data_IF_419277101432
#
_entry.id   IF_419277101432
#
_cell.length_a   1.000
_cell.length_b   1.000
_cell.length_c   1.000
_cell.angle_alpha   90.00
_cell.angle_beta   90.00
_cell.angle_gamma   90.00
#
_symmetry.space_group_name_H-M   'P 1'
#
loop_
_entity.id
_entity.type
_entity.pdbx_description
1 polymer ?
#
# COMPACT_ATOMS: atom_id res chain seq x y z
N UNK A 1 -99.64 30.48 -8.79
CA UNK A 1 -99.50 29.63 -9.49
C UNK A 1 -97.84 29.68 -9.67
N UNK A 2 -97.46 28.08 -9.15
CA UNK A 2 -96.26 27.66 -9.41
C UNK A 2 -95.54 27.97 -10.78
N UNK A 3 -94.74 28.24 -11.23
CA UNK A 3 -93.44 27.45 -11.29
C UNK A 3 -92.33 27.72 -11.00
N UNK A 4 -91.07 26.54 -10.52
CA UNK A 4 -89.83 26.76 -10.30
C UNK A 4 -88.93 26.71 -11.97
N UNK A 5 -87.38 26.83 -12.09
CA UNK A 5 -86.76 26.43 -10.76
C UNK A 5 -85.33 27.30 -11.00
N UNK A 6 -84.62 26.81 -10.40
CA UNK A 6 -83.35 27.33 -10.77
C UNK A 6 -81.76 26.76 -10.28
N UNK A 7 -81.06 25.61 -10.68
CA UNK A 7 -79.99 25.51 -10.25
C UNK A 7 -78.75 26.07 -10.40
N UNK A 8 -77.88 26.25 -9.35
CA UNK A 8 -76.70 27.53 -9.66
C UNK A 8 -75.79 27.24 -8.24
N UNK A 9 -74.99 26.39 -8.04
CA UNK A 9 -73.82 26.35 -6.94
C UNK A 9 -73.23 24.37 -6.46
N UNK A 10 -72.86 24.06 -7.70
CA UNK A 10 -72.27 22.69 -7.35
C UNK A 10 -70.91 22.45 -8.04
N UNK A 11 -70.67 23.57 -9.32
CA UNK A 11 -69.10 23.40 -9.81
C UNK A 11 -67.95 24.25 -9.54
N UNK A 12 -67.84 24.79 -8.18
CA UNK A 12 -66.84 26.03 -8.03
C UNK A 12 -66.21 25.23 -7.03
N UNK A 13 -66.61 24.68 -6.17
CA UNK A 13 -65.90 23.74 -5.14
C UNK A 13 -65.02 22.58 -5.31
N UNK A 14 -65.23 22.12 -6.51
CA UNK A 14 -64.37 20.67 -7.20
C UNK A 14 -62.85 20.82 -7.92
N UNK A 15 -63.31 22.16 -8.40
CA UNK A 15 -61.94 22.44 -9.00
C UNK A 15 -60.59 23.31 -7.77
N UNK A 16 -61.31 23.75 -6.54
CA UNK A 16 -60.51 24.90 -5.61
C UNK A 16 -59.82 23.27 -5.13
N UNK A 17 -60.48 22.12 -4.88
CA UNK A 17 -59.76 21.03 -4.08
C UNK A 17 -58.87 20.73 -4.97
N UNK A 18 -59.25 20.16 -6.35
CA UNK A 18 -58.47 19.72 -7.01
C UNK A 18 -56.74 20.65 -7.76
N UNK A 19 -56.96 21.96 -7.68
CA UNK A 19 -56.15 22.83 -7.93
C UNK A 19 -54.84 22.88 -6.43
N UNK A 20 -55.85 22.81 -4.90
CA UNK A 20 -54.60 23.88 -3.76
C UNK A 20 -54.23 21.97 -3.53
N UNK A 21 -54.78 20.50 -4.49
CA UNK A 21 -53.83 19.53 -4.34
C UNK A 21 -52.96 19.18 -5.29
N UNK A 22 -52.90 19.72 -6.52
CA UNK A 22 -51.83 19.79 -7.54
C UNK A 22 -50.51 20.78 -6.82
N UNK A 23 -51.01 21.87 -6.30
CA UNK A 23 -50.04 22.86 -5.73
C UNK A 23 -49.63 22.30 -4.37
N UNK A 24 -50.17 21.50 -3.49
CA UNK A 24 -49.62 20.67 -2.25
C UNK A 24 -48.41 19.53 -2.71
N UNK A 25 -48.81 18.60 -4.29
CA UNK A 25 -47.70 18.14 -4.54
C UNK A 25 -46.70 18.65 -5.04
N UNK A 26 -46.50 19.42 -5.87
CA UNK A 26 -45.94 20.54 -6.53
C UNK A 26 -44.55 21.34 -5.32
N UNK A 27 -45.25 21.73 -3.99
CA UNK A 27 -44.28 22.07 -2.89
C UNK A 27 -44.11 21.03 -2.62
N UNK A 28 -44.62 19.79 -2.10
CA UNK A 28 -43.66 18.77 -1.85
C UNK A 28 -42.47 17.96 -2.51
N UNK A 29 -42.96 17.92 -3.68
CA UNK A 29 -41.53 17.80 -4.88
C UNK A 29 -40.62 18.57 -4.87
N UNK A 30 -40.85 19.97 -4.82
CA UNK A 30 -39.46 21.01 -4.81
C UNK A 30 -39.17 20.95 -3.20
N UNK A 31 -39.66 20.93 -2.22
CA UNK A 31 -39.08 20.84 -0.54
C UNK A 31 -38.46 19.00 -0.95
N UNK A 32 -38.99 18.34 -1.76
CA UNK A 32 -37.73 16.75 -1.41
C UNK A 32 -36.64 16.87 -2.79
N UNK A 33 -37.39 18.02 -3.90
CA UNK A 33 -35.77 17.82 -4.85
C UNK A 33 -35.12 19.01 -4.09
N UNK A 34 -35.34 19.65 -3.13
CA UNK A 34 -34.07 20.99 -2.60
C UNK A 34 -33.54 19.81 -1.43
N UNK A 35 -34.40 19.33 -0.69
CA UNK A 35 -33.84 18.61 0.23
C UNK A 35 -32.40 17.66 -0.16
N UNK A 36 -32.90 16.97 -0.98
CA UNK A 36 -32.03 15.83 -2.18
C UNK A 36 -31.00 16.77 -2.57
N UNK A 37 -31.05 17.95 -3.17
CA UNK A 37 -29.72 18.46 -3.54
C UNK A 37 -29.25 19.28 -2.71
N UNK A 38 -29.35 19.72 -1.33
CA UNK A 38 -28.92 20.09 -0.51
C UNK A 38 -28.09 19.17 0.40
N UNK A 39 -28.96 17.89 0.73
CA UNK A 39 -28.44 16.79 1.26
C UNK A 39 -27.09 16.10 0.23
N UNK A 40 -27.04 16.27 -0.98
CA UNK A 40 -26.49 16.08 -2.06
C UNK A 40 -25.05 16.92 -2.48
N UNK A 41 -25.18 17.83 -2.22
CA UNK A 41 -24.32 18.77 -1.96
C UNK A 41 -23.13 18.83 -0.95
N UNK A 42 -24.05 18.35 0.65
CA UNK A 42 -23.26 18.23 2.00
C UNK A 42 -22.33 16.96 1.82
N UNK A 43 -23.51 16.05 0.91
CA UNK A 43 -22.63 14.85 0.96
C UNK A 43 -21.49 14.61 0.00
N UNK A 44 -21.74 15.39 -1.00
CA UNK A 44 -20.18 15.53 -2.42
C UNK A 44 -19.10 16.41 -1.49
N UNK A 45 -19.63 17.42 -0.69
CA UNK A 45 -18.83 18.78 0.04
C UNK A 45 -17.58 17.44 0.99
N UNK A 46 -18.74 16.76 1.79
CA UNK A 46 -18.06 16.06 2.88
C UNK A 46 -16.69 14.73 2.23
N UNK A 47 -17.73 13.90 1.23
CA UNK A 47 -17.06 13.35 0.31
C UNK A 47 -15.92 13.35 -0.77
N UNK A 48 -15.85 14.62 -1.25
CA UNK A 48 -15.14 14.91 -2.44
C UNK A 48 -14.08 15.69 -1.69
N UNK A 49 -14.60 16.84 -1.06
CA UNK A 49 -13.41 18.21 -0.31
C UNK A 49 -13.14 17.69 0.88
N UNK A 50 -13.01 16.57 1.49
CA UNK A 50 -12.05 15.83 2.30
C UNK A 50 -11.08 15.24 1.88
N UNK A 51 -10.81 14.88 1.05
CA UNK A 51 -9.91 13.89 0.38
C UNK A 51 -9.17 14.10 -0.33
N UNK A 52 -8.94 16.01 -0.75
CA UNK A 52 -8.00 15.89 -1.64
C UNK A 52 -6.94 16.19 -1.15
N UNK A 53 -5.68 16.00 -1.66
CA UNK A 53 -4.38 16.27 -1.39
C UNK A 53 -4.12 17.49 -1.53
N UNK A 54 -3.95 18.01 -0.88
CA UNK A 54 -3.47 19.95 -0.93
C UNK A 54 -2.41 20.25 0.23
N UNK A 55 -1.50 21.14 -0.44
CA UNK A 55 -0.26 21.60 0.30
C UNK A 55 -0.69 22.06 1.55
N UNK A 56 -1.41 23.15 1.33
CA UNK A 56 -2.29 23.53 2.82
C UNK A 56 -2.53 22.81 3.55
N UNK A 57 -3.68 21.61 2.96
CA UNK A 57 -3.94 20.95 4.28
C UNK A 57 -2.59 19.93 4.73
N UNK A 58 -1.78 19.78 4.14
CA UNK A 58 -0.73 19.12 4.26
C UNK A 58 0.32 19.86 5.50
N UNK A 59 0.62 21.38 5.59
CA UNK A 59 1.43 21.84 6.18
C UNK A 59 0.62 22.13 7.40
N UNK A 60 -0.89 22.42 7.48
CA UNK A 60 -1.70 22.36 8.60
C UNK A 60 -1.31 21.38 9.42
N UNK A 61 -1.59 19.92 8.67
CA UNK A 61 -1.55 18.75 9.76
C UNK A 61 -0.05 18.71 10.12
N UNK A 62 1.03 18.77 9.52
CA UNK A 62 2.50 19.10 10.17
C UNK A 62 2.61 20.10 11.52
N UNK A 63 1.82 21.27 11.10
CA UNK A 63 1.69 22.52 11.92
C UNK A 63 0.99 21.74 13.15
N UNK A 64 -0.29 21.21 13.18
CA UNK A 64 -0.75 20.41 14.74
C UNK A 64 -0.13 19.34 14.91
N UNK A 65 0.30 18.78 14.76
CA UNK A 65 1.66 17.88 14.98
C UNK A 65 2.98 18.61 15.80
N UNK A 66 3.11 19.67 15.46
CA UNK A 66 3.93 20.29 16.09
C UNK A 66 3.95 21.49 17.45
N UNK A 67 2.67 21.46 17.35
CA UNK A 67 1.99 22.06 18.71
C UNK A 67 2.10 21.51 19.48
N UNK A 68 0.90 20.19 19.51
CA UNK A 68 1.42 19.25 20.23
C UNK A 68 2.77 18.72 20.45
N UNK A 69 3.40 18.68 19.79
CA UNK A 69 4.76 18.76 20.78
C UNK A 69 5.06 19.03 21.41
N UNK A 70 4.95 20.54 20.90
CA UNK A 70 5.25 21.96 22.24
C UNK A 70 4.60 21.35 23.35
N UNK A 71 3.41 21.00 23.32
CA UNK A 71 2.76 21.06 24.52
C UNK A 71 3.29 19.80 25.38
N UNK A 72 3.95 18.90 25.12
CA UNK A 72 4.87 17.49 25.47
C UNK A 72 3.83 16.36 25.25
N UNK A 73 2.78 16.67 24.66
CA UNK A 73 1.43 15.88 23.99
C UNK A 73 1.96 14.07 23.63
N UNK A 74 3.06 14.66 22.52
CA UNK A 74 3.74 13.49 21.61
C UNK A 74 5.22 13.32 21.11
N UNK A 75 5.97 12.81 21.02
CA UNK A 75 7.66 13.11 20.53
C UNK A 75 7.84 12.00 20.10
N UNK A 76 9.32 11.70 19.16
CA UNK A 76 9.91 10.89 18.71
C UNK A 76 11.39 11.77 18.01
N UNK A 77 12.04 11.00 17.52
CA UNK A 77 13.65 11.47 16.83
C UNK A 77 13.26 12.04 15.52
N UNK A 78 12.36 12.14 14.84
CA UNK A 78 11.95 13.38 13.95
C UNK A 78 11.19 15.10 14.51
N UNK A 79 11.06 14.91 15.74
CA UNK A 79 10.25 15.90 16.01
C UNK A 79 11.37 17.28 16.26
N UNK A 80 11.93 16.96 16.78
CA UNK A 80 13.02 18.21 17.09
C UNK A 80 13.07 19.44 15.65
N UNK A 81 13.60 18.35 14.77
CA UNK A 81 14.19 18.77 13.20
C UNK A 81 12.75 19.23 12.06
N UNK A 82 11.63 18.40 12.73
CA UNK A 82 10.24 18.64 11.98
C UNK A 82 10.11 20.32 12.66
N UNK A 83 9.61 20.62 14.11
CA UNK A 83 8.84 21.18 14.55
C UNK A 83 9.86 22.60 15.23
N UNK A 84 11.59 22.55 15.37
CA UNK A 84 12.05 23.31 16.10
C UNK A 84 13.15 24.12 14.98
N UNK A 85 13.82 22.72 14.99
CA UNK A 85 14.93 23.14 14.04
C UNK A 85 14.60 23.23 12.06
N UNK A 86 13.90 22.75 12.03
CA UNK A 86 12.86 23.22 10.39
C UNK A 86 14.11 22.59 9.32
N UNK A 87 14.24 21.41 9.76
CA UNK A 87 15.65 20.12 9.15
C UNK A 87 14.75 19.55 8.45
N UNK A 88 13.48 19.47 8.67
CA UNK A 88 12.48 18.58 7.85
C UNK A 88 11.86 19.62 6.98
N UNK A 89 12.16 19.99 5.35
CA UNK A 89 11.57 20.87 4.69
C UNK A 89 10.69 20.00 3.15
N UNK A 90 8.87 20.61 4.39
CA UNK A 90 8.23 20.72 3.31
C UNK A 90 8.05 20.25 1.72
N UNK A 91 7.55 19.49 0.94
CA UNK A 91 7.77 19.73 -0.52
C UNK A 91 6.71 19.57 -1.34
N UNK A 92 5.99 18.72 -1.20
CA UNK A 92 4.30 18.84 -2.02
C UNK A 92 3.53 17.70 -0.96
N UNK A 93 2.63 17.59 -1.52
CA UNK A 93 1.43 16.45 -1.02
C UNK A 93 1.45 15.84 -2.21
N UNK A 94 1.97 14.34 -1.81
CA UNK A 94 1.71 13.25 -2.86
C UNK A 94 0.20 12.47 -3.15
N UNK A 95 -0.14 12.54 -2.34
CA UNK A 95 -1.83 11.62 -2.32
C UNK A 95 -2.05 11.34 -0.85
N UNK A 96 -3.73 11.55 -0.82
CA UNK A 96 -4.33 10.93 0.60
C UNK A 96 -5.23 9.68 0.08
N UNK A 97 -5.25 9.04 0.44
CA UNK A 97 -6.03 7.32 0.19
C UNK A 97 -6.37 6.38 1.30
N UNK A 98 -7.97 6.76 1.54
CA UNK A 98 -8.50 5.80 2.30
C UNK A 98 -7.90 6.84 4.02
N UNK A 99 -7.85 7.94 3.68
CA UNK A 99 -7.21 8.48 5.01
C UNK A 99 -5.95 8.35 5.41
N UNK A 100 -5.32 7.56 4.42
CA UNK A 100 -3.86 8.08 4.59
C UNK A 100 -3.49 9.33 4.65
N UNK A 101 -2.17 9.83 4.82
CA UNK A 101 -1.53 10.93 4.34
C UNK A 101 0.26 10.82 4.17
N UNK A 102 0.24 11.18 2.65
CA UNK A 102 1.50 10.92 2.16
C UNK A 102 1.59 12.06 1.32
N UNK A 103 3.61 12.28 1.98
CA UNK A 103 3.80 13.86 2.20
C UNK A 103 5.31 13.38 1.83
N UNK A 104 5.84 14.53 0.69
CA UNK A 104 7.42 14.60 0.21
C UNK A 104 7.88 15.68 1.08
N UNK A 105 8.69 15.38 1.95
CA UNK A 105 9.51 15.99 1.93
C UNK A 105 11.22 15.96 2.12
N UNK A 106 12.16 16.66 2.75
CA UNK A 106 13.74 16.56 2.82
C UNK A 106 13.96 16.86 3.96
N UNK A 107 14.88 15.93 4.92
CA UNK A 107 15.08 15.62 6.16
C UNK A 107 16.65 15.73 6.12
N UNK A 108 17.22 17.19 6.63
CA UNK A 108 18.95 17.34 6.54
C UNK A 108 19.55 16.92 5.01
N UNK A 109 18.51 17.49 4.53
CA UNK A 109 18.90 17.50 2.33
C UNK A 109 18.45 16.20 2.13
N UNK A 110 18.15 15.18 2.70
CA UNK A 110 17.79 13.60 2.45
C UNK A 110 16.45 13.82 2.05
N UNK A 111 15.91 13.27 0.86
CA UNK A 111 14.38 13.12 -0.02
C UNK A 111 13.71 12.00 1.13
N UNK A 112 12.56 12.16 1.87
CA UNK A 112 11.73 11.46 2.75
C UNK A 112 10.39 11.28 2.47
N UNK A 113 9.84 10.36 2.95
CA UNK A 113 7.88 10.64 2.48
C UNK A 113 7.77 10.37 3.98
N UNK A 114 7.07 11.21 4.16
CA UNK A 114 6.29 11.60 6.04
C UNK A 114 4.64 10.83 5.51
N UNK A 115 4.86 10.02 6.55
CA UNK A 115 2.99 8.96 6.39
C UNK A 115 2.26 8.92 7.85
N UNK A 116 1.12 8.77 7.03
CA UNK A 116 0.38 8.39 8.47
C UNK A 116 -0.77 7.65 8.30
N UNK A 117 -1.79 6.99 9.13
CA UNK A 117 -2.65 6.47 8.40
C UNK A 117 -3.76 7.58 9.24
N UNK A 118 -4.23 8.27 10.33
CA UNK A 118 -5.08 9.34 10.59
C UNK A 118 -4.71 10.78 10.26
N UNK A 119 -5.24 11.54 10.25
CA UNK A 119 -4.89 12.96 10.03
C UNK A 119 -4.64 13.52 11.88
N UNK A 120 -5.33 13.55 12.56
CA UNK A 120 -4.74 13.89 14.05
C UNK A 120 -4.23 12.89 15.15
N UNK A 121 -3.23 13.21 16.21
CA UNK A 121 -3.19 12.26 16.81
C UNK A 121 -4.01 12.08 17.69
N UNK A 122 -4.89 12.57 18.45
CA UNK A 122 -5.99 12.35 18.72
C UNK A 122 -7.06 11.54 18.26
N UNK A 123 -6.68 11.01 17.05
CA UNK A 123 -7.69 10.12 16.56
C UNK A 123 -7.40 8.88 16.38
N UNK A 124 -6.16 8.41 16.84
CA UNK A 124 -5.79 6.97 18.12
C UNK A 124 -6.42 6.98 19.25
N UNK A 125 -6.36 5.36 19.53
CA UNK A 125 -7.08 5.36 20.28
C UNK A 125 -5.93 5.39 21.34
N UNK A 126 -6.20 6.04 22.56
CA UNK A 126 -5.02 6.21 23.73
C UNK A 126 -4.48 4.76 24.32
N UNK A 127 -3.76 4.55 25.32
CA UNK A 127 -3.20 3.47 25.37
C UNK A 127 -3.83 3.74 26.72
N UNK A 128 -5.17 2.85 27.15
CA UNK A 128 -6.28 2.45 28.31
C UNK A 128 -5.08 2.79 29.88
N UNK A 129 -4.02 1.99 30.12
CA UNK A 129 -2.93 2.04 30.99
C UNK A 129 -3.15 3.49 31.55
N UNK A 130 -2.87 4.38 30.43
CA UNK A 130 -2.46 6.22 30.71
C UNK A 130 -3.94 6.70 31.40
N UNK A 131 -4.69 5.94 31.54
CA UNK A 131 -6.11 6.25 31.47
C UNK A 131 -6.76 6.07 33.02
N UNK A 132 -6.15 5.13 33.54
CA UNK A 132 -6.73 4.03 34.53
C UNK A 132 -5.61 3.80 35.87
N UNK A 133 -4.46 3.99 35.51
CA UNK A 133 -3.11 3.95 36.28
C UNK A 133 -2.67 5.71 36.86
N UNK A 134 -3.01 5.88 38.85
CA UNK A 134 -2.59 7.08 38.74
C UNK A 134 -1.13 7.72 38.23
N UNK A 135 -1.12 9.05 38.15
CA UNK A 135 0.27 9.43 37.39
C UNK A 135 1.47 9.29 38.03
N UNK A 136 1.42 8.22 38.98
CA UNK A 136 2.72 8.19 40.17
C UNK A 136 3.27 6.56 39.71
N UNK A 137 2.58 5.86 39.06
CA UNK A 137 2.88 4.36 38.75
C UNK A 137 3.10 4.94 37.33
N UNK A 138 4.16 4.77 37.00
CA UNK A 138 5.19 4.22 35.64
C UNK A 138 5.42 3.11 34.83
N UNK A 139 4.70 3.10 33.89
CA UNK A 139 4.79 1.39 33.96
C UNK A 139 6.52 0.99 33.21
N UNK A 140 6.57 0.08 33.77
CA UNK A 140 7.85 -0.67 33.67
C UNK A 140 8.43 -1.04 32.03
N UNK A 141 9.28 -0.49 31.80
CA UNK A 141 10.09 -0.92 30.27
C UNK A 141 9.63 -2.66 29.97
N UNK A 142 9.35 -3.45 30.72
CA UNK A 142 8.91 -4.35 30.28
C UNK A 142 7.37 -4.97 30.20
N UNK A 143 6.42 -4.32 30.65
CA UNK A 143 5.01 -3.78 30.50
C UNK A 143 4.78 -3.15 29.36
N UNK A 144 5.97 -2.33 28.66
CA UNK A 144 6.29 -1.59 27.43
C UNK A 144 6.64 -2.54 26.40
N UNK A 145 7.05 -3.61 26.54
CA UNK A 145 7.88 -4.53 25.67
C UNK A 145 6.34 -5.33 25.57
N UNK A 146 5.99 -6.42 26.68
CA UNK A 146 5.25 -7.06 26.99
C UNK A 146 3.42 -6.59 25.59
N UNK A 147 3.19 -5.26 25.93
CA UNK A 147 1.77 -4.14 25.39
C UNK A 147 2.15 -4.70 24.03
N UNK A 148 3.84 -3.75 23.51
CA UNK A 148 4.00 -3.40 22.45
C UNK A 148 3.98 -5.04 21.35
N UNK A 149 4.58 -6.35 22.26
CA UNK A 149 4.55 -7.35 21.75
C UNK A 149 3.37 -7.79 20.87
N UNK A 150 2.58 -7.60 21.81
CA UNK A 150 0.92 -8.07 21.71
C UNK A 150 0.33 -7.30 20.14
N UNK A 151 0.43 -5.88 20.50
CA UNK A 151 -0.16 -5.03 19.37
C UNK A 151 0.60 -5.46 18.12
N UNK A 152 2.13 -5.86 18.24
CA UNK A 152 3.05 -6.02 16.61
C UNK A 152 1.97 -7.20 16.50
N UNK A 153 1.90 -8.28 17.38
CA UNK A 153 1.00 -9.58 16.79
C UNK A 153 -0.03 -9.84 16.20
N UNK A 154 -0.70 -8.74 16.88
CA UNK A 154 -1.99 -8.64 16.33
C UNK A 154 -2.07 -8.12 14.64
N UNK A 155 -1.32 -6.55 14.63
CA UNK A 155 -1.30 -6.32 13.48
C UNK A 155 -0.76 -6.55 12.29
N UNK A 156 0.40 -7.62 12.37
CA UNK A 156 0.85 -8.75 11.80
C UNK A 156 -0.09 -10.39 11.42
N UNK A 157 -1.24 -9.83 12.80
CA UNK A 157 -2.33 -11.50 12.16
C UNK A 157 -1.26 -12.73 12.49
N UNK A 158 -0.07 -13.03 13.60
CA UNK A 158 0.48 -13.73 14.11
C UNK A 158 -0.42 -14.56 14.67
N UNK A 159 -0.72 -15.83 14.96
CA UNK A 159 -1.07 -16.69 16.29
C UNK A 159 -0.48 -16.08 17.73
N UNK A 160 -1.26 -15.78 18.75
CA UNK A 160 -0.64 -15.35 20.23
C UNK A 160 0.04 -16.58 20.58
N UNK A 161 -0.20 -17.62 20.23
CA UNK A 161 0.07 -19.20 20.93
C UNK A 161 1.50 -19.81 21.08
N UNK A 162 2.07 -18.86 19.98
CA UNK A 162 3.84 -19.93 19.50
C UNK A 162 4.83 -18.69 20.42
N UNK A 163 5.50 -19.78 20.68
CA UNK A 163 6.95 -19.59 21.54
C UNK A 163 7.84 -18.37 20.26
N UNK A 164 7.08 -17.19 19.55
CA UNK A 164 8.32 -16.67 18.48
C UNK A 164 8.40 -14.96 19.59
N UNK A 165 9.56 -15.08 19.82
CA UNK A 165 10.45 -14.27 20.33
C UNK A 165 10.16 -12.42 19.71
N UNK A 166 9.73 -11.44 19.67
CA UNK A 166 10.35 -10.27 19.25
C UNK A 166 11.71 -10.39 18.01
N UNK A 167 11.46 -9.74 16.80
CA UNK A 167 13.28 -9.78 16.53
C UNK A 167 14.25 -9.18 17.54
N UNK A 168 15.14 -9.97 17.78
CA UNK A 168 16.15 -9.69 19.28
C UNK A 168 16.23 -8.22 19.35
N UNK A 169 16.32 -7.50 18.77
CA UNK A 169 17.08 -6.40 18.38
C UNK A 169 15.66 -5.23 18.89
N UNK A 170 14.44 -5.48 18.41
CA UNK A 170 14.04 -4.16 19.09
C UNK A 170 13.11 -3.65 20.59
N UNK A 171 13.02 -5.64 21.02
CA UNK A 171 12.61 -6.12 22.55
C UNK A 171 13.74 -5.57 23.51
N UNK A 172 15.54 -6.04 22.75
CA UNK A 172 16.50 -5.67 23.54
C UNK A 172 16.87 -4.16 23.33
N UNK A 173 16.55 -3.10 22.37
CA UNK A 173 16.77 -1.75 22.73
C UNK A 173 15.91 -1.18 23.53
N UNK A 174 14.63 -1.67 23.74
CA UNK A 174 13.86 -1.28 24.71
C UNK A 174 14.15 -2.13 26.70
N UNK A 175 14.82 -2.96 26.27
CA UNK A 175 15.20 -3.35 27.59
C UNK A 175 16.19 -3.02 27.87
N UNK A 176 17.54 -2.39 27.27
CA UNK A 176 18.38 -1.70 27.71
C UNK A 176 18.28 -0.51 27.78
N UNK A 177 17.16 0.60 27.58
CA UNK A 177 16.73 1.60 27.98
C UNK A 177 16.56 1.61 29.58
N UNK A 178 17.68 1.73 29.98
CA UNK A 178 17.65 1.79 32.23
C UNK A 178 16.88 3.19 32.19
N UNK A 179 16.38 3.91 31.71
CA UNK A 179 15.00 4.94 32.24
C UNK A 179 13.46 4.57 31.79
N UNK A 180 12.78 4.89 32.62
CA UNK A 180 11.47 4.68 32.36
C UNK A 180 11.00 5.54 31.13
N UNK A 181 9.54 5.18 30.48
CA UNK A 181 8.97 5.86 29.40
C UNK A 181 8.42 7.17 30.06
N UNK A 182 8.32 8.12 29.29
CA UNK A 182 7.50 9.24 29.79
C UNK A 182 6.21 8.79 28.92
N UNK A 183 4.93 9.88 29.19
CA UNK A 183 4.02 9.33 28.80
C UNK A 183 3.48 9.95 27.14
N UNK A 184 4.30 10.61 26.95
CA UNK A 184 4.08 11.48 25.54
C UNK A 184 5.03 10.53 24.69
N UNK A 185 6.19 9.59 24.79
CA UNK A 185 6.71 8.26 24.62
C UNK A 185 5.92 7.50 24.25
N UNK A 186 5.08 6.74 25.52
CA UNK A 186 4.27 5.82 24.74
C UNK A 186 3.04 6.57 24.32
N UNK A 187 2.22 7.43 24.43
CA UNK A 187 1.42 7.42 23.41
C UNK A 187 1.73 8.01 22.06
N UNK A 188 2.77 8.32 21.36
CA UNK A 188 3.58 8.45 20.80
C UNK A 188 4.12 6.66 20.00
N UNK A 189 4.38 5.87 21.05
CA UNK A 189 4.90 4.64 20.20
C UNK A 189 3.31 3.96 20.24
N UNK A 190 2.60 3.92 20.59
CA UNK A 190 0.76 3.29 21.29
C UNK A 190 0.28 3.54 19.51
N UNK A 191 0.47 5.22 18.72
CA UNK A 191 -0.46 5.28 17.87
C UNK A 191 0.65 5.10 16.47
N UNK A 192 1.74 4.53 16.99
CA UNK A 192 2.42 4.38 15.76
C UNK A 192 2.16 2.25 15.37
N UNK A 193 2.18 2.02 16.51
CA UNK A 193 1.81 0.67 16.77
C UNK A 193 0.29 0.27 16.16
N UNK A 194 -0.80 1.06 16.11
CA UNK A 194 -2.03 1.12 15.13
C UNK A 194 -2.13 0.72 14.04
N UNK A 195 -0.93 0.98 13.60
CA UNK A 195 -0.85 1.37 12.10
C UNK A 195 -0.26 0.29 11.47
N UNK A 196 -0.92 -0.80 10.88
CA UNK A 196 -0.65 -2.21 10.13
C UNK A 196 0.91 -1.48 9.31
N UNK A 197 0.52 -0.74 8.72
CA UNK A 197 1.92 -0.57 7.76
C UNK A 197 3.13 -0.31 8.30
N UNK A 198 3.10 0.75 9.26
CA UNK A 198 4.00 1.13 10.11
C UNK A 198 5.18 -0.12 11.02
N UNK A 199 4.25 -0.86 11.60
CA UNK A 199 4.76 -2.36 12.16
C UNK A 199 5.13 -3.27 11.03
N UNK A 200 4.68 -3.20 9.70
CA UNK A 200 5.09 -4.42 9.23
C UNK A 200 6.78 -3.90 8.75
N UNK A 201 6.80 -2.38 8.00
CA UNK A 201 7.88 -1.75 7.97
C UNK A 201 8.88 -2.17 8.66
N UNK A 202 8.83 -1.69 9.79
CA UNK A 202 9.84 -1.24 10.93
C UNK A 202 9.65 -2.75 11.52
N UNK A 203 9.34 -3.97 11.37
CA UNK A 203 10.12 -5.31 12.01
C UNK A 203 10.43 -5.99 10.89
N UNK A 204 10.31 -5.89 9.68
CA UNK A 204 10.52 -6.32 8.55
C UNK A 204 11.83 -5.87 7.92
N UNK A 205 12.19 -4.11 8.11
CA UNK A 205 13.24 -3.67 7.61
C UNK A 205 14.65 -4.54 8.36
N UNK A 206 14.87 -4.85 9.05
CA UNK A 206 15.95 -5.89 9.63
C UNK A 206 15.79 -7.14 9.27
N UNK A 207 15.09 -7.69 8.63
CA UNK A 207 15.18 -8.96 8.53
C UNK A 207 15.00 -9.54 7.09
N UNK A 208 14.62 -8.23 6.24
CA UNK A 208 14.32 -8.22 4.35
C UNK A 208 15.15 -6.88 4.08
N UNK A 209 15.60 -6.93 3.10
CA UNK A 209 16.22 -5.68 2.63
C UNK A 209 14.90 -5.24 1.57
N UNK A 210 13.75 -6.18 1.30
CA UNK A 210 12.93 -5.97 0.26
C UNK A 210 11.63 -5.03 0.92
N UNK A 211 12.05 -4.66 1.88
CA UNK A 211 10.69 -3.42 2.33
C UNK A 211 11.62 -1.95 2.35
N UNK A 212 10.57 -0.95 2.43
CA UNK A 212 10.94 0.39 2.87
C UNK A 212 11.62 0.70 3.94
N UNK A 213 12.44 1.33 4.17
CA UNK A 213 12.84 1.63 6.05
C UNK A 213 12.64 3.05 6.53
N UNK A 214 11.83 2.58 7.95
CA UNK A 214 11.33 3.75 8.56
C UNK A 214 12.87 4.17 9.07
N UNK A 215 13.04 5.54 9.10
CA UNK A 215 14.08 6.62 9.34
C UNK A 215 13.62 7.08 10.73
N UNK A 216 12.59 7.41 11.04
CA UNK A 216 12.31 8.27 12.41
C UNK A 216 10.84 8.51 12.70
N UNK A 217 10.18 9.08 13.61
CA UNK A 217 8.70 9.81 13.36
C UNK A 217 8.74 10.67 14.72
N UNK A 218 7.88 11.03 14.27
CA UNK A 218 7.21 12.50 15.23
C UNK A 218 5.48 11.95 15.87
N UNK A 219 5.18 11.67 16.75
CA UNK A 219 4.00 11.26 17.18
C UNK A 219 3.56 10.18 16.31
N UNK A 220 2.49 9.85 15.46
CA UNK A 220 1.59 9.57 14.83
C UNK A 220 2.30 9.25 13.33
N UNK A 221 3.02 10.17 12.95
CA UNK A 221 3.90 10.17 12.24
C UNK A 221 5.44 9.58 11.97
N UNK A 222 5.69 9.05 10.84
CA UNK A 222 6.84 8.52 10.39
C UNK A 222 7.40 8.86 9.02
N UNK A 223 8.59 8.63 9.52
CA UNK A 223 9.33 9.06 8.41
C UNK A 223 9.97 7.36 7.68
N UNK A 224 9.71 7.36 5.74
CA UNK A 224 10.15 6.79 5.58
C UNK A 224 11.18 7.01 4.43
N UNK A 225 12.57 6.12 3.49
CA UNK A 225 12.93 6.41 2.70
C UNK A 225 11.97 7.01 1.37
N UNK A 226 12.66 7.97 0.73
CA UNK A 226 11.91 8.16 -0.84
C UNK A 226 12.75 7.27 -1.51
N UNK A 227 11.71 6.79 -2.09
CA UNK A 227 11.97 5.88 -3.75
C UNK A 227 11.19 5.52 -4.52
N UNK A 228 11.56 6.14 -5.64
CA UNK A 228 10.81 6.17 -6.94
C UNK A 228 9.93 5.09 -7.20
N UNK A 229 8.43 5.21 -6.99
CA UNK A 229 7.23 4.09 -7.40
C UNK A 229 7.34 3.44 -8.55
N UNK A 230 6.71 2.77 -9.12
CA UNK A 230 6.76 2.18 -10.74
C UNK A 230 4.89 2.70 -11.22
N UNK A 231 4.60 3.12 -12.48
CA UNK A 231 3.58 3.37 -12.77
C UNK A 231 3.21 2.44 -13.99
N UNK A 232 1.98 1.91 -13.81
CA UNK A 232 1.70 1.41 -14.60
C UNK A 232 1.00 1.30 -16.15
N UNK A 233 1.40 2.50 -16.49
CA UNK A 233 0.49 3.40 -17.93
C UNK A 233 2.29 3.53 -18.60
N UNK A 234 3.32 3.91 -18.10
CA UNK A 234 4.49 3.71 -18.82
C UNK A 234 5.22 2.53 -19.41
N UNK A 235 5.33 2.48 -20.81
CA UNK A 235 6.34 1.26 -21.08
C UNK A 235 7.52 0.94 -20.48
N UNK A 236 7.78 1.82 -19.48
CA UNK A 236 9.32 1.51 -18.86
C UNK A 236 8.46 1.74 -17.06
N UNK A 237 7.79 0.51 -16.83
CA UNK A 237 7.23 0.34 -15.32
C UNK A 237 7.81 1.20 -14.66
N UNK A 238 9.14 0.70 -14.31
CA UNK A 238 10.06 2.07 -13.64
C UNK A 238 10.51 2.64 -14.03
N UNK A 239 10.93 4.39 -13.41
CA UNK A 239 11.77 5.17 -14.15
C UNK A 239 13.16 4.73 -13.77
N UNK A 240 13.97 4.02 -15.02
CA UNK A 240 15.11 3.83 -14.53
C UNK A 240 16.35 5.11 -14.66
N UNK A 241 15.85 6.04 -15.43
CA UNK A 241 16.66 7.51 -15.14
C UNK A 241 17.55 7.67 -13.80
N UNK A 242 16.35 7.70 -12.78
CA UNK A 242 16.77 8.25 -11.34
C UNK A 242 17.70 7.22 -10.46
N UNK A 243 18.15 5.96 -11.27
CA UNK A 243 18.91 4.67 -11.25
C UNK A 243 20.09 5.10 -11.82
N UNK A 244 20.17 5.51 -12.64
CA UNK A 244 21.06 5.67 -13.89
C UNK A 244 22.65 5.56 -13.72
N UNK A 245 22.89 5.50 -11.80
CA UNK A 245 24.46 6.04 -12.01
C UNK A 245 25.39 4.82 -12.20
N UNK A 246 25.27 3.80 -12.74
CA UNK A 246 26.00 2.85 -13.34
C UNK A 246 26.53 2.18 -14.55
N UNK A 247 27.63 1.59 -14.87
CA UNK A 247 27.82 1.58 -16.72
C UNK A 247 26.69 0.50 -16.90
N UNK A 248 25.53 0.63 -16.92
CA UNK A 248 24.31 -0.72 -16.90
C UNK A 248 23.38 -0.22 -18.44
N UNK A 249 23.03 -1.54 -19.15
CA UNK A 249 22.60 -0.71 -20.07
C UNK A 249 20.91 -0.81 -19.21
N UNK A 250 19.97 -0.43 -19.61
CA UNK A 250 18.72 -0.26 -19.36
C UNK A 250 17.90 -1.31 -19.26
N UNK A 251 18.78 -2.49 -20.61
CA UNK A 251 18.37 -4.14 -20.49
C UNK A 251 18.52 -4.25 -19.51
N UNK A 252 19.98 -4.63 -18.90
CA UNK A 252 20.67 -4.96 -17.85
C UNK A 252 19.84 -4.58 -16.69
N UNK A 253 19.56 -3.52 -16.08
CA UNK A 253 18.98 -3.01 -15.13
C UNK A 253 17.98 -3.75 -14.93
N UNK A 254 16.71 -4.07 -16.07
CA UNK A 254 15.57 -4.96 -15.86
C UNK A 254 15.73 -6.30 -15.50
N UNK A 255 16.96 -7.03 -16.55
CA UNK A 255 16.98 -8.36 -15.98
C UNK A 255 17.83 -8.47 -14.33
N UNK A 256 18.04 -7.26 -14.05
CA UNK A 256 18.56 -7.24 -12.69
C UNK A 256 17.69 -6.86 -11.72
N UNK A 257 16.52 -5.95 -12.21
CA UNK A 257 14.98 -5.58 -11.47
C UNK A 257 14.63 -6.85 -10.81
N UNK A 258 14.49 -7.84 -12.71
CA UNK A 258 13.65 -9.03 -12.42
C UNK A 258 13.96 -10.03 -11.26
N UNK A 259 15.61 -9.92 -11.53
CA UNK A 259 16.29 -11.32 -10.76
C UNK A 259 16.05 -10.76 -8.70
N UNK A 260 15.77 -9.07 -8.65
CA UNK A 260 15.39 -8.86 -7.36
C UNK A 260 14.16 -9.51 -6.94
N UNK A 261 13.22 -9.12 -7.60
CA UNK A 261 11.73 -9.32 -8.31
C UNK A 261 11.74 -10.98 -7.18
N UNK A 262 12.59 -12.18 -8.34
CA UNK A 262 12.52 -13.02 -7.81
C UNK A 262 13.40 -13.48 -6.44
N UNK A 263 14.48 -13.17 -6.11
CA UNK A 263 14.54 -13.04 -4.62
C UNK A 263 13.68 -12.75 -3.35
N UNK A 264 13.19 -11.25 -3.65
CA UNK A 264 11.92 -10.85 -2.86
C UNK A 264 10.94 -12.12 -2.89
N UNK A 265 10.09 -12.44 -3.77
CA UNK A 265 9.24 -13.61 -3.86
C UNK A 265 9.81 -14.85 -2.50
N UNK A 266 10.70 -15.02 -3.12
CA UNK A 266 11.56 -16.40 -2.37
C UNK A 266 11.73 -15.79 -1.15
N UNK A 267 12.19 -14.86 -0.48
CA UNK A 267 12.34 -14.81 1.01
C UNK A 267 11.23 -14.48 1.69
N UNK A 268 10.27 -13.81 0.76
CA UNK A 268 8.72 -13.91 1.30
C UNK A 268 7.88 -15.00 1.61
N UNK A 269 8.19 -16.02 0.79
CA UNK A 269 7.67 -17.31 0.81
C UNK A 269 9.00 -18.57 2.12
N UNK A 270 10.40 -17.95 2.53
CA UNK A 270 10.76 -19.09 3.12
C UNK A 270 11.63 -18.53 4.24
N UNK A 271 11.93 -17.38 4.43
CA UNK A 271 12.87 -16.35 5.30
C UNK A 271 12.09 -16.18 6.60
N UNK A 272 10.87 -16.32 6.48
CA UNK A 272 9.62 -16.07 7.66
C UNK A 272 9.04 -17.33 8.41
N UNK A 273 8.71 -17.17 10.10
CA UNK A 273 7.96 -18.60 10.44
C UNK A 273 6.98 -18.80 9.93
N UNK A 274 6.06 -18.05 8.99
CA UNK A 274 5.33 -17.97 8.60
C UNK A 274 5.33 -16.75 7.14
N UNK A 275 4.87 -17.68 5.94
CA UNK A 275 5.01 -17.24 4.24
C UNK A 275 4.27 -16.07 5.09
N UNK A 276 4.94 -14.88 4.03
CA UNK A 276 4.42 -13.72 3.95
C UNK A 276 3.70 -13.18 1.88
N UNK A 277 2.36 -13.25 2.68
CA UNK A 277 1.33 -13.10 1.50
C UNK A 277 1.28 -11.42 0.81
N UNK A 278 1.93 -11.55 -0.90
CA UNK A 278 1.37 -10.31 -0.92
C UNK A 278 0.34 -10.14 -2.24
N UNK A 279 -1.13 -9.48 -1.71
CA UNK A 279 -2.03 -9.80 -2.05
C UNK A 279 -2.46 -8.01 -3.19
N UNK A 280 -1.80 -7.34 -3.54
CA UNK A 280 -2.10 -6.18 -4.31
C UNK A 280 -0.55 -5.99 -4.89
N UNK A 281 -0.24 -6.80 -6.20
CA UNK A 281 0.78 -6.93 -6.63
C UNK A 281 0.62 -5.76 -7.88
N UNK A 282 1.04 -4.57 -7.85
CA UNK A 282 1.08 -3.61 -9.41
C UNK A 282 2.43 -2.77 -9.35
N UNK A 283 2.64 -2.27 -10.00
CA UNK A 283 4.15 -1.56 -10.13
C UNK A 283 4.28 -0.23 -9.24
N UNK A 284 3.30 0.22 -8.79
CA UNK A 284 3.10 1.56 -8.13
C UNK A 284 3.61 1.23 -6.69
N UNK A 285 3.46 -0.10 -6.07
CA UNK A 285 3.52 -1.13 -4.54
C UNK A 285 4.77 -1.05 -4.73
N UNK A 286 5.67 -0.99 -5.91
CA UNK A 286 7.14 -1.49 -5.58
C UNK A 286 7.36 -0.17 -6.14
N UNK A 287 9.27 0.20 -5.60
CA UNK A 287 10.23 1.05 -6.13
C UNK A 287 11.13 0.09 -5.87
N UNK A 288 12.20 0.91 -7.28
CA UNK A 288 13.98 0.66 -7.01
C UNK A 288 14.96 1.40 -6.71
N UNK A 289 15.66 0.72 -5.18
CA UNK A 289 17.34 1.30 -4.57
C UNK A 289 17.30 1.36 -5.99
N UNK A 290 18.62 2.43 -5.95
CA UNK A 290 20.12 2.77 -6.49
C UNK A 290 20.79 1.20 -6.29
N UNK A 291 20.64 0.26 -5.93
CA UNK A 291 21.24 -0.71 -5.90
C UNK A 291 20.62 -2.01 -7.01
N UNK A 292 19.24 -1.76 -7.55
CA UNK A 292 18.70 -2.77 -8.51
C UNK A 292 18.21 -3.16 -7.31
N UNK A 293 17.89 -3.10 -6.36
CA UNK A 293 16.86 -3.55 -5.51
C UNK A 293 15.77 -3.45 -5.04
N UNK A 294 14.76 -4.06 -5.45
CA UNK A 294 13.35 -4.50 -5.70
C UNK A 294 12.62 -4.08 -3.92
N UNK A 295 11.75 -2.97 -3.80
CA UNK A 295 11.25 -2.66 -1.99
C UNK A 295 9.71 -2.74 -2.73
N UNK A 296 9.28 -3.15 -1.52
CA UNK A 296 7.59 -3.13 -0.94
C UNK A 296 7.73 -1.78 -0.41
N UNK A 297 7.21 -0.80 -1.30
CA UNK A 297 6.57 0.49 -0.08
C UNK A 297 5.45 0.90 0.24
N UNK A 298 4.36 0.18 -0.57
CA UNK A 298 3.13 -0.12 -0.38
C UNK A 298 2.65 -1.76 0.18
N UNK A 299 2.50 -2.17 1.47
CA UNK A 299 2.40 -2.89 2.39
C UNK A 299 1.42 -3.15 2.51
N UNK A 300 -0.06 -2.24 2.78
CA UNK A 300 -1.59 -2.31 3.04
C UNK A 300 -2.06 -3.52 2.46
N UNK A 301 -1.73 -4.44 2.03
CA UNK A 301 -2.42 -5.86 1.38
C UNK A 301 -1.22 -6.90 1.48
N UNK A 302 -0.67 -6.84 2.56
CA UNK A 302 0.34 -7.86 2.60
C UNK A 302 0.18 -8.55 4.62
N UNK A 303 0.01 -10.35 4.38
CA UNK A 303 -0.35 -10.58 5.08
C UNK A 303 0.37 -11.93 5.24
N UNK A 304 0.61 -12.41 6.84
CA UNK A 304 1.09 -13.26 6.87
C UNK A 304 -0.02 -14.89 7.25
N UNK A 305 0.49 -15.65 6.74
CA UNK A 305 -0.11 -16.90 6.36
C UNK A 305 -1.63 -17.47 7.52
N UNK A 306 -1.17 -17.13 9.03
CA UNK A 306 -2.74 -16.99 9.47
C UNK A 306 -3.60 -16.28 9.35
N UNK A 307 -3.12 -14.99 9.05
CA UNK A 307 -4.18 -13.88 8.59
C UNK A 307 -4.89 -14.06 7.75
N UNK A 308 -3.78 -14.97 6.72
CA UNK A 308 -4.46 -15.11 5.26
C UNK A 308 -5.48 -16.27 5.04
N UNK A 309 -5.16 -17.21 5.69
CA UNK A 309 -6.32 -18.22 5.92
C UNK A 309 -7.67 -17.54 6.49
N UNK A 310 -7.59 -16.80 7.65
CA UNK A 310 -9.07 -16.37 8.48
C UNK A 310 -9.32 -15.05 7.03
N UNK A 311 -8.80 -14.26 6.31
CA UNK A 311 -9.38 -13.32 4.92
C UNK A 311 -9.85 -14.58 4.09
N UNK A 312 -9.41 -15.78 3.83
CA UNK A 312 -9.88 -16.43 2.80
C UNK A 312 -11.59 -17.26 3.03
N UNK A 313 -11.12 -17.39 4.93
CA UNK A 313 -11.95 -18.48 4.99
C UNK A 313 -13.94 -17.32 5.19
N UNK A 314 -14.23 -17.23 3.90
CA UNK A 314 -15.41 -16.54 3.62
C UNK A 314 -16.32 -17.70 3.26
N UNK A 315 -17.62 -17.21 3.11
CA UNK A 315 -19.01 -17.96 2.38
C UNK A 315 -18.93 -17.75 0.98
N UNK A 316 -19.24 -18.54 0.28
CA UNK A 316 -19.08 -18.50 -1.38
C UNK A 316 -19.87 -19.17 -2.58
N UNK A 317 -20.56 -18.78 -3.31
CA UNK A 317 -21.39 -19.69 -4.33
C UNK A 317 -20.40 -19.81 -5.83
N UNK A 318 -19.29 -19.41 -6.04
CA UNK A 318 -18.15 -19.66 -7.03
C UNK A 318 -17.20 -19.35 -6.80
N UNK A 319 -15.84 -20.31 -7.80
CA UNK A 319 -14.14 -19.69 -7.34
C UNK A 319 -14.42 -18.34 -7.00
N UNK A 320 -15.17 -17.09 -8.31
CA UNK A 320 -14.42 -15.80 -8.07
C UNK A 320 -15.10 -15.00 -6.67
N UNK A 321 -15.88 -15.81 -5.72
CA UNK A 321 -16.03 -15.09 -4.51
C UNK A 321 -15.19 -15.15 -3.50
N UNK A 322 -14.12 -15.93 -3.92
CA UNK A 322 -13.13 -16.13 -3.22
C UNK A 322 -11.62 -16.03 -3.50
N UNK A 323 -11.79 -14.50 -4.23
CA UNK A 323 -10.86 -13.81 -4.27
C UNK A 323 -10.91 -12.20 -3.31
N UNK A 324 -9.58 -12.23 -3.01
CA UNK A 324 -9.10 -11.15 -2.29
C UNK A 324 -7.85 -10.85 -3.32
N UNK A 325 -8.27 -9.52 -3.81
CA UNK A 325 -7.34 -9.14 -4.78
C UNK A 325 -6.54 -9.92 -5.63
N UNK A 326 -5.36 -10.49 -5.42
CA UNK A 326 -4.31 -11.37 -5.96
C UNK A 326 -4.34 -12.43 -5.37
N UNK A 327 -4.90 -12.59 -4.08
CA UNK A 327 -4.50 -13.90 -3.39
C UNK A 327 -6.16 -14.75 -3.66
N UNK A 328 -5.94 -15.48 -4.49
CA UNK A 328 -6.78 -16.66 -5.42
C UNK A 328 -7.17 -17.32 -4.20
N UNK A 329 -8.38 -18.04 -3.79
CA UNK A 329 -8.60 -19.41 -3.78
C UNK A 329 -9.55 -20.39 -4.32
N UNK A 330 -10.21 -20.99 -3.72
CA UNK A 330 -11.31 -22.03 -4.58
C UNK A 330 -12.49 -22.35 -3.18
N UNK A 331 -13.56 -22.18 -4.01
CA UNK A 331 -14.87 -22.46 -3.29
C UNK A 331 -15.43 -24.22 -3.36
N UNK A 332 -15.35 -24.40 -2.05
CA UNK A 332 -15.91 -25.87 -2.11
C UNK A 332 -17.38 -25.83 -1.90
N UNK A 333 -18.15 -25.91 -3.04
CA UNK A 333 -19.55 -25.65 -3.38
C UNK A 333 -20.23 -26.56 -2.56
N UNK A 334 -20.07 -27.59 -1.85
CA UNK A 334 -20.48 -28.28 -1.04
C UNK A 334 -20.64 -27.99 0.29
N UNK A 335 -19.68 -27.38 0.70
CA UNK A 335 -19.70 -26.91 2.21
C UNK A 335 -20.27 -24.80 2.19
N UNK A 336 -20.34 -24.45 0.93
CA UNK A 336 -20.67 -23.04 0.32
C UNK A 336 -19.54 -22.46 0.92
N UNK A 337 -17.84 -22.69 1.11
CA UNK A 337 -17.36 -21.90 1.94
C UNK A 337 -15.93 -22.22 0.68
N UNK A 338 -15.11 -20.76 0.85
CA UNK A 338 -13.78 -20.43 0.28
C UNK A 338 -12.72 -21.52 0.97
N UNK A 339 -11.53 -22.20 0.30
CA UNK A 339 -10.57 -22.75 1.17
C UNK A 339 -9.67 -21.66 1.71
N UNK A 340 -9.49 -22.12 2.81
CA UNK A 340 -8.57 -21.17 3.73
C UNK A 340 -7.39 -21.09 2.73
N UNK A 341 -6.63 -21.80 2.32
CA UNK A 341 -5.90 -22.44 1.59
C UNK A 341 -5.58 -21.52 0.46
N UNK A 342 -4.37 -20.24 -0.34
CA UNK A 342 -4.34 -19.95 -1.02
C UNK A 342 -3.56 -20.53 -2.11
N UNK A 343 -4.06 -20.65 -3.74
CA UNK A 343 -3.84 -21.26 -4.29
C UNK A 343 -2.91 -21.30 -5.39
N UNK A 344 -2.55 -19.45 -5.67
CA UNK A 344 -1.55 -19.15 -6.29
C UNK A 344 -0.47 -18.66 -5.40
N UNK A 345 0.71 -18.08 -5.70
CA UNK A 345 2.04 -17.86 -4.76
C UNK A 345 2.05 -16.16 -5.43
N UNK A 346 3.05 -15.61 -4.85
CA UNK A 346 3.86 -14.69 -4.98
C UNK A 346 4.47 -14.41 -6.36
N UNK A 347 5.14 -15.25 -7.14
CA UNK A 347 6.08 -15.46 -8.34
C UNK A 347 4.58 -15.43 -9.01
N UNK A 348 3.44 -16.13 -8.71
CA UNK A 348 2.90 -16.20 -10.16
C UNK A 348 1.98 -15.11 -10.28
N UNK A 349 2.13 -14.29 -9.74
CA UNK A 349 1.34 -12.89 -9.58
C UNK A 349 2.52 -12.16 -10.33
N UNK A 350 3.38 -11.82 -9.57
CA UNK A 350 4.64 -11.12 -9.92
C UNK A 350 4.95 -11.62 -12.00
N UNK A 351 4.83 -12.79 -12.11
CA UNK A 351 5.31 -13.43 -13.44
C UNK A 351 3.76 -12.55 -14.41
N UNK A 352 2.61 -12.53 -13.95
CA UNK A 352 1.51 -12.25 -14.50
C UNK A 352 1.13 -11.03 -14.64
N UNK A 353 1.74 -9.82 -13.61
CA UNK A 353 1.67 -8.66 -13.59
C UNK A 353 2.40 -7.70 -13.81
N UNK A 354 3.94 -8.26 -14.14
CA UNK A 354 5.55 -7.42 -14.04
C UNK A 354 6.39 -7.86 -15.09
N UNK A 355 6.12 -9.40 -14.81
CA UNK A 355 7.03 -9.94 -16.22
C UNK A 355 6.81 -9.92 -17.29
N UNK A 356 5.22 -10.57 -17.53
CA UNK A 356 4.68 -10.82 -18.78
C UNK A 356 4.60 -9.90 -19.40
N UNK A 357 4.37 -8.38 -19.02
CA UNK A 357 4.26 -7.06 -19.08
C UNK A 357 6.00 -6.45 -19.94
N UNK A 358 6.49 -7.00 -19.50
CA UNK A 358 8.67 -6.29 -19.69
C UNK A 358 8.75 -7.69 -20.51
N UNK A 359 8.42 -8.54 -20.71
CA UNK A 359 9.17 -9.81 -21.68
C UNK A 359 8.45 -10.02 -22.91
N UNK A 360 6.53 -8.64 -23.03
CA UNK A 360 6.24 -9.11 -24.19
C UNK A 360 7.07 -9.22 -25.40
N UNK A 361 6.68 -9.32 -26.69
CA UNK A 361 7.19 -9.39 -28.13
C UNK A 361 7.12 -8.02 -28.27
N UNK A 362 6.05 -7.34 -27.62
CA UNK A 362 5.40 -6.45 -28.26
C UNK A 362 6.98 -5.00 -27.63
N UNK A 363 7.13 -5.12 -26.65
CA UNK A 363 8.25 -4.41 -26.00
C UNK A 363 9.31 -4.51 -26.78
N UNK A 364 10.25 -6.11 -26.62
CA UNK A 364 11.40 -6.21 -27.23
C UNK A 364 11.28 -5.82 -28.62
N UNK A 365 10.38 -5.55 -29.28
CA UNK A 365 10.98 -5.64 -30.82
C UNK A 365 11.12 -7.46 -31.50
N UNK A 366 11.96 -7.03 -32.16
CA UNK A 366 12.99 -8.04 -33.37
C UNK A 366 14.14 -8.45 -31.92
N UNK A 367 14.35 -8.40 -31.10
CA UNK A 367 14.75 -8.76 -30.32
C UNK A 367 14.28 -10.11 -29.58
N UNK A 368 12.92 -9.76 -29.05
CA UNK A 368 11.82 -11.23 -28.72
C UNK A 368 12.26 -12.22 -29.47
N UNK A 369 12.60 -12.59 -30.73
CA UNK A 369 13.05 -13.80 -31.61
C UNK A 369 14.73 -14.22 -30.99
N UNK A 370 15.14 -13.94 -29.81
CA UNK A 370 16.57 -14.36 -29.83
C UNK A 370 16.28 -15.65 -29.20
N UNK A 371 16.95 -16.85 -29.13
CA UNK A 371 16.69 -17.74 -28.56
C UNK A 371 16.43 -18.15 -27.00
N UNK A 372 17.24 -17.48 -26.39
CA UNK A 372 17.48 -17.19 -24.64
C UNK A 372 16.00 -15.90 -23.90
N UNK A 373 15.52 -15.27 -25.63
CA UNK A 373 14.32 -14.21 -24.99
C UNK A 373 12.91 -15.25 -25.39
N UNK A 374 13.23 -15.92 -26.12
CA UNK A 374 11.88 -16.79 -26.45
C UNK A 374 11.76 -17.95 -25.49
N UNK A 375 12.93 -18.33 -24.53
CA UNK A 375 12.82 -19.49 -23.60
C UNK A 375 12.85 -18.82 -22.31
N UNK A 376 12.93 -17.77 -21.87
CA UNK A 376 12.58 -16.41 -20.91
C UNK A 376 10.25 -16.54 -21.11
N UNK A 377 10.32 -15.33 -22.06
CA UNK A 377 8.98 -15.65 -22.37
C UNK A 377 8.38 -16.99 -22.21
N UNK A 378 8.86 -18.10 -22.72
CA UNK A 378 7.68 -19.35 -22.56
C UNK A 378 7.62 -19.89 -20.85
N UNK A 379 8.94 -19.37 -20.24
CA UNK A 379 8.78 -19.81 -19.12
C UNK A 379 8.07 -18.56 -18.07
N UNK A 380 8.36 -17.22 -18.08
CA UNK A 380 7.22 -16.65 -17.65
C UNK A 380 5.63 -16.74 -17.90
N UNK A 381 5.29 -17.23 -19.07
CA UNK A 381 3.74 -17.90 -19.43
C UNK A 381 3.43 -18.80 -18.82
N UNK A 382 4.43 -19.94 -18.65
CA UNK A 382 4.45 -20.80 -17.81
C UNK A 382 4.07 -20.38 -16.22
N UNK A 383 4.60 -19.42 -15.65
CA UNK A 383 4.83 -19.20 -14.45
C UNK A 383 4.05 -18.50 -14.26
N UNK A 384 3.11 -17.81 -14.82
CA UNK A 384 1.45 -17.08 -14.73
C UNK A 384 0.69 -18.06 -15.07
N UNK A 385 0.77 -18.95 -15.74
CA UNK A 385 -0.71 -19.23 -16.32
C UNK A 385 -0.65 -21.12 -15.53
N UNK A 386 0.60 -21.78 -14.77
CA UNK A 386 0.42 -22.74 -13.93
C UNK A 386 -0.87 -22.95 -13.06
N UNK A 387 -1.38 -23.58 -13.01
CA UNK A 387 -2.59 -24.38 -12.09
C UNK A 387 -2.22 -25.03 -11.42
N UNK A 388 -1.89 -24.29 -9.93
CA UNK A 388 -1.47 -25.53 -8.78
C UNK A 388 -2.66 -26.30 -7.98
N UNK A 389 -2.13 -27.58 -8.57
CA UNK A 389 -2.37 -28.23 -7.18
C UNK A 389 -1.27 -28.60 -6.05
N UNK A 390 -1.43 -29.69 -5.23
CA UNK A 390 -0.90 -29.85 -4.37
C UNK A 390 1.01 -30.30 -4.09
N UNK A 391 1.38 -30.00 -5.16
CA UNK A 391 2.78 -30.34 -5.65
C UNK A 391 3.39 -29.06 -5.60
N UNK A 392 4.43 -28.92 -4.25
CA UNK A 392 5.28 -27.94 -4.07
C UNK A 392 6.54 -28.18 -5.12
N UNK A 393 7.16 -28.96 -5.51
CA UNK A 393 8.45 -28.95 -6.77
C UNK A 393 8.66 -28.14 -7.64
N UNK A 394 7.35 -28.06 -8.61
CA UNK A 394 7.15 -27.57 -9.26
C UNK A 394 7.28 -25.85 -9.54
N UNK A 395 7.07 -24.91 -8.44
CA UNK A 395 6.88 -23.66 -8.49
C UNK A 395 8.91 -23.63 -8.05
N UNK A 396 9.46 -23.85 -7.57
CA UNK A 396 10.57 -23.75 -7.49
C UNK A 396 11.33 -24.46 -8.33
N UNK A 397 11.50 -25.05 -8.91
CA UNK A 397 11.23 -25.86 -10.42
C UNK A 397 12.16 -24.62 -11.12
N UNK A 398 10.49 -23.83 -11.58
CA UNK A 398 9.76 -23.01 -12.36
C UNK A 398 11.27 -21.73 -11.90
N UNK A 399 11.21 -21.21 -10.69
CA UNK A 399 12.07 -20.14 -10.15
C UNK A 399 13.44 -20.11 -10.15
N UNK A 400 13.87 -21.54 -9.83
CA UNK A 400 15.45 -21.99 -10.47
C UNK A 400 15.05 -21.73 -12.28
N UNK A 401 14.40 -21.81 -12.91
CA UNK A 401 14.76 -22.18 -14.40
C UNK A 401 14.60 -20.67 -15.10
N UNK A 402 13.65 -19.50 -14.26
CA UNK A 402 13.82 -17.89 -14.62
C UNK A 402 15.00 -17.49 -13.67
N UNK A 403 15.59 -17.48 -13.27
CA UNK A 403 16.89 -17.35 -12.38
C UNK A 403 17.81 -17.23 -13.25
N UNK A 404 18.05 -18.78 -14.08
CA UNK A 404 19.22 -19.29 -14.65
C UNK A 404 18.48 -18.54 -16.10
N UNK A 405 17.84 -17.97 -16.26
CA UNK A 405 17.34 -17.96 -17.84
C UNK A 405 18.04 -16.18 -17.52
N UNK A 406 17.50 -15.79 -16.62
CA UNK A 406 17.64 -14.02 -16.26
C UNK A 406 19.42 -13.75 -16.15
N UNK A 407 20.16 -14.77 -15.50
CA UNK A 407 21.67 -14.40 -15.29
C UNK A 407 22.18 -14.80 -16.60
N UNK A 408 22.10 -15.89 -17.62
CA UNK A 408 22.32 -16.58 -18.43
C UNK A 408 22.42 -14.71 -19.47
N UNK A 409 21.38 -14.21 -19.67
CA UNK A 409 20.94 -12.84 -20.67
C UNK A 409 22.04 -11.82 -20.10
N UNK A 410 21.97 -12.03 -18.42
CA UNK A 410 23.25 -10.61 -18.37
C UNK A 410 24.51 -10.78 -18.58
N UNK A 411 24.85 -12.44 -19.09
CA UNK A 411 26.25 -12.95 -19.58
C UNK A 411 26.61 -12.73 -20.85
N UNK A 412 25.11 -12.83 -21.54
CA UNK A 412 25.58 -12.06 -23.06
C UNK A 412 25.53 -11.09 -23.24
N UNK A 413 24.92 -9.96 -22.97
CA UNK A 413 25.47 -8.45 -22.64
C UNK A 413 26.57 -7.95 -22.46
N UNK A 414 27.18 -8.48 -21.69
CA UNK A 414 28.99 -7.69 -21.65
C UNK A 414 29.74 -8.67 -22.42
N UNK A 415 28.91 -10.10 -23.00
CA UNK A 415 30.23 -10.48 -24.09
C UNK A 415 30.34 -9.74 -25.63
N UNK A 416 28.89 -9.15 -26.18
CA UNK A 416 29.00 -8.45 -26.96
C UNK A 416 29.46 -6.76 -27.29
N UNK A 417 29.64 -6.23 -25.93
CA UNK A 417 30.15 -5.05 -25.45
C UNK A 417 32.06 -4.98 -26.03
N UNK A 418 32.24 -5.92 -26.14
CA UNK A 418 33.83 -6.46 -26.23
C UNK A 418 34.29 -6.05 -27.43
N UNK A 419 33.11 -6.16 -28.28
CA UNK A 419 33.49 -6.85 -29.58
C UNK A 419 32.49 -5.96 -30.67
N UNK A 420 32.47 -4.79 -30.30
CA UNK A 420 31.50 -3.77 -31.02
C UNK A 420 32.16 -2.41 -31.37
N UNK A 421 33.20 -2.72 -30.90
CA UNK A 421 34.25 -0.97 -31.30
C UNK A 421 34.84 -1.61 -32.74
N UNK A 422 34.14 -1.06 -34.14
CA UNK A 422 34.35 -0.72 -35.18
C UNK A 422 33.72 -0.89 -36.08
N UNK A 423 32.61 -0.49 -36.63
CA UNK A 423 31.86 -0.21 -37.41
C UNK A 423 30.91 0.67 -38.14
N UNK A 424 30.96 1.74 -38.39
CA UNK A 424 30.29 3.25 -39.78
C UNK A 424 28.56 3.22 -38.56
N UNK A 425 29.04 5.02 -38.75
CA UNK A 425 27.63 5.58 -38.62
C UNK A 425 26.56 5.28 -39.71
N UNK A 426 25.55 5.18 -39.17
CA UNK A 426 24.03 5.69 -39.82
C UNK A 426 22.99 6.80 -38.72
N UNK A 427 23.03 7.91 -39.62
CA UNK A 427 22.07 8.83 -38.89
C UNK A 427 20.02 8.38 -39.17
N UNK A 428 19.74 8.08 -38.62
CA UNK A 428 18.32 8.61 -38.48
C UNK A 428 17.40 8.76 -37.35
N UNK A 429 17.49 10.31 -37.68
CA UNK A 429 15.87 10.88 -37.47
C UNK A 429 15.17 10.86 -35.82
N UNK A 430 15.05 12.13 -35.28
CA UNK A 430 14.32 12.38 -34.09
C UNK A 430 12.97 12.56 -34.81
N UNK A 431 11.65 11.69 -34.33
CA UNK A 431 10.22 12.54 -34.27
C UNK A 431 9.55 11.04 -33.40
N UNK A 432 8.77 12.07 -32.61
CA UNK A 432 7.84 12.67 -32.14
C UNK A 432 7.27 12.49 -30.75
N UNK A 433 6.82 14.28 -30.10
CA UNK A 433 6.44 13.94 -28.58
C UNK A 433 4.86 13.64 -29.48
N UNK A 434 4.43 13.45 -28.25
CA UNK A 434 2.59 13.69 -27.62
C UNK A 434 2.59 13.49 -26.11
#
# INVERSE_FOLDING_TARGET
>A
MGPGPSRGGCLLRWLGLKICRRSTLVFALLWFGTWVFLNGLVFVHRTILSDYCTDDKSKRILQRVCEEYREGALTGDLCEDLCVSGQVEYKRCLYYENGKKVIEARWRGTPVVLKSKLENFSSYESLGLLEYQDPAEELSPLDVVFYATLEIRNSLGLDMGGNASLPPLWGQRMRERGRPYSRAELASLWSLLQQEEYVFLRVLQDLSRHVAKVLGSCGHFYAVEYLSAGHAWDQNIFSLEEVSAGPWTARDMVHRIALSFLDMAWRFDNDFSHRLHLCDIKPENFAIRKDLTVVAIDVDMAFFEPKMRDILEQNCTNDDDCNFFDCVSKCDVKTNKCSSKRRNSNLQVICQKIFRPWFSPTLLGAKAGLPLQVDLQRAVQECAETPWGEDEERPQALQKRLLHLLTRLLHQGTSSERGGADGEGVHSHTALNF
#
